data_IF_097978273922
#
_entry.id   IF_097978273922
#
_cell.length_a   1.000
_cell.length_b   1.000
_cell.length_c   1.000
_cell.angle_alpha   90.00
_cell.angle_beta   90.00
_cell.angle_gamma   90.00
#
_symmetry.space_group_name_H-M   'P 1'
#
loop_
_entity.id
_entity.type
_entity.pdbx_description
1 polymer ?
#
# COMPACT_ATOMS: atom_id res chain seq x y z
N UNK A 1 59.32 13.36 28.38
CA UNK A 1 58.55 11.99 28.07
C UNK A 1 57.77 11.47 28.63
N UNK A 2 55.91 11.90 28.07
CA UNK A 2 54.99 11.58 28.71
C UNK A 2 54.57 11.51 27.21
N UNK A 3 53.93 10.59 27.10
CA UNK A 3 52.73 10.13 25.85
C UNK A 3 51.81 10.43 25.73
N UNK A 4 50.68 11.50 24.87
CA UNK A 4 48.94 11.39 24.64
C UNK A 4 48.51 10.48 23.86
N UNK A 5 48.17 9.73 24.20
CA UNK A 5 47.77 8.52 22.87
C UNK A 5 46.44 9.24 22.09
N UNK A 6 46.38 9.28 20.63
CA UNK A 6 45.14 9.19 19.71
C UNK A 6 44.18 9.46 20.30
N UNK A 7 43.05 10.37 20.05
CA UNK A 7 41.10 10.21 20.88
C UNK A 7 41.00 8.55 20.17
N UNK A 8 39.80 8.03 21.27
CA UNK A 8 38.95 6.88 20.89
C UNK A 8 37.94 7.10 19.48
N UNK A 9 37.76 6.25 19.05
CA UNK A 9 36.69 6.39 17.94
C UNK A 9 35.49 5.97 18.59
N UNK A 10 34.87 7.18 18.63
CA UNK A 10 33.43 6.68 18.67
C UNK A 10 32.79 5.82 17.49
N UNK A 11 32.16 4.73 17.91
CA UNK A 11 31.58 3.86 17.60
C UNK A 11 30.48 3.79 16.74
N UNK A 12 30.11 4.05 15.33
CA UNK A 12 29.30 4.21 14.14
C UNK A 12 28.45 3.24 14.53
N UNK A 13 26.91 3.23 15.00
CA UNK A 13 25.94 3.66 14.82
C UNK A 13 25.47 2.96 13.31
N UNK A 14 25.70 1.28 13.41
CA UNK A 14 25.51 0.78 12.05
C UNK A 14 24.20 0.90 11.94
N UNK A 15 23.22 1.79 11.49
CA UNK A 15 22.04 1.42 11.06
C UNK A 15 22.09 0.49 9.87
N UNK A 16 21.54 -0.62 9.79
CA UNK A 16 21.45 -1.32 8.54
C UNK A 16 20.66 -1.37 7.76
N UNK A 17 20.86 0.46 6.55
CA UNK A 17 20.19 0.23 5.61
C UNK A 17 20.39 -0.63 4.41
N UNK A 18 19.20 -1.41 4.63
CA UNK A 18 19.04 -2.70 3.81
C UNK A 18 18.28 -2.24 2.53
N UNK A 19 19.42 -1.40 1.81
CA UNK A 19 19.29 -1.65 0.14
C UNK A 19 18.89 -3.28 0.14
N UNK A 20 18.12 -3.57 -0.77
CA UNK A 20 18.12 -5.22 -1.28
C UNK A 20 19.80 -4.95 -2.38
N UNK A 21 20.91 -5.28 -1.30
CA UNK A 21 22.14 -5.69 -1.72
C UNK A 21 22.10 -6.72 -2.73
N UNK A 22 21.33 -7.81 -2.21
CA UNK A 22 20.98 -8.97 -3.22
C UNK A 22 19.66 -8.90 -3.98
N UNK A 23 19.83 -8.86 -5.36
CA UNK A 23 18.88 -9.55 -6.28
C UNK A 23 17.94 -10.32 -5.94
N UNK A 24 16.36 -9.75 -6.29
CA UNK A 24 15.68 -10.59 -5.71
C UNK A 24 15.52 -11.88 -6.94
N UNK A 25 16.23 -11.69 -7.67
CA UNK A 25 16.28 -12.47 -9.34
C UNK A 25 17.52 -13.78 -8.73
N UNK A 26 17.39 -14.90 -9.13
CA UNK A 26 18.61 -15.44 -9.29
C UNK A 26 19.08 -15.91 -10.64
N UNK A 27 20.42 -16.32 -10.84
CA UNK A 27 21.08 -16.40 -12.36
C UNK A 27 20.23 -17.54 -13.17
N UNK A 28 19.52 -18.21 -12.67
CA UNK A 28 18.38 -18.53 -13.40
C UNK A 28 17.01 -18.11 -13.85
N UNK A 29 16.62 -17.22 -12.93
CA UNK A 29 15.30 -16.32 -13.20
C UNK A 29 16.06 -15.43 -14.40
N UNK A 30 17.29 -14.63 -13.88
CA UNK A 30 17.89 -13.87 -14.93
C UNK A 30 18.23 -14.42 -16.36
N UNK A 31 18.24 -15.66 -16.44
CA UNK A 31 18.50 -16.47 -17.47
C UNK A 31 17.89 -16.24 -18.13
N UNK A 32 16.36 -16.49 -17.61
CA UNK A 32 15.20 -16.46 -18.15
C UNK A 32 14.25 -15.28 -18.65
N UNK A 33 14.82 -14.23 -17.83
CA UNK A 33 13.85 -13.11 -17.98
C UNK A 33 15.24 -12.66 -19.43
N UNK A 34 16.66 -12.59 -19.68
CA UNK A 34 17.23 -12.60 -20.98
C UNK A 34 16.80 -13.02 -22.03
N UNK A 35 16.15 -14.47 -22.32
CA UNK A 35 15.95 -14.35 -23.24
C UNK A 35 14.02 -13.91 -23.69
N UNK A 36 13.98 -13.40 -23.17
CA UNK A 36 12.80 -12.10 -23.24
C UNK A 36 13.32 -11.09 -24.47
N UNK A 37 14.39 -10.98 -24.16
CA UNK A 37 15.30 -9.60 -25.04
C UNK A 37 14.81 -8.20 -24.36
N UNK A 38 13.46 -7.89 -24.67
CA UNK A 38 12.97 -6.70 -24.17
C UNK A 38 11.19 -6.88 -24.52
N UNK A 39 10.54 -5.62 -23.19
CA UNK A 39 9.11 -5.93 -23.66
C UNK A 39 9.35 -4.42 -23.12
N UNK A 40 7.53 -4.22 -23.87
CA UNK A 40 7.40 -2.26 -23.93
C UNK A 40 6.23 -2.48 -22.61
N UNK A 41 5.19 -3.46 -22.72
CA UNK A 41 4.41 -3.51 -21.77
C UNK A 41 4.53 -5.15 -21.04
N UNK A 42 4.70 -4.76 -19.61
CA UNK A 42 4.65 -6.14 -18.71
C UNK A 42 3.62 -5.86 -18.19
N UNK A 43 2.60 -7.00 -17.75
CA UNK A 43 1.81 -7.31 -16.13
C UNK A 43 2.42 -8.36 -15.71
N UNK A 44 2.46 -7.77 -13.99
CA UNK A 44 3.31 -8.33 -13.40
C UNK A 44 1.87 -9.10 -12.31
N UNK A 45 2.60 -10.45 -11.96
CA UNK A 45 1.85 -11.10 -10.92
C UNK A 45 2.14 -11.95 -9.86
N UNK A 46 1.89 -11.02 -8.53
CA UNK A 46 2.72 -11.78 -7.00
C UNK A 46 1.98 -12.94 -6.73
N UNK A 47 2.82 -14.41 -6.98
CA UNK A 47 1.78 -15.23 -6.16
C UNK A 47 2.83 -16.13 -5.37
N UNK A 48 1.76 -16.47 -4.57
CA UNK A 48 1.93 -17.80 -3.60
C UNK A 48 0.31 -18.40 -2.86
N UNK A 49 0.65 -20.08 -3.42
CA UNK A 49 -0.47 -20.65 -3.50
C UNK A 49 -1.55 -20.18 -4.22
N UNK A 50 -1.83 -19.64 -4.94
CA UNK A 50 -2.93 -19.02 -6.00
C UNK A 50 -3.20 -20.14 -7.03
N UNK A 51 -2.91 -21.34 -7.28
CA UNK A 51 -3.21 -22.10 -8.63
C UNK A 51 -4.91 -22.46 -8.47
N UNK A 52 -5.68 -22.22 -7.70
CA UNK A 52 -7.35 -22.14 -8.05
C UNK A 52 -7.77 -20.64 -8.72
N UNK A 53 -6.92 -19.54 -8.54
CA UNK A 53 -7.32 -18.28 -8.94
C UNK A 53 -6.39 -17.37 -10.15
N UNK A 54 -5.37 -17.86 -10.54
CA UNK A 54 -4.25 -17.03 -11.29
C UNK A 54 -5.04 -17.45 -12.45
N UNK A 55 -5.27 -18.44 -13.20
CA UNK A 55 -5.84 -18.89 -14.13
C UNK A 55 -6.47 -17.83 -15.00
N UNK A 56 -7.33 -17.31 -14.07
CA UNK A 56 -8.39 -16.16 -14.39
C UNK A 56 -7.86 -15.21 -14.59
N UNK A 57 -7.20 -14.68 -14.16
CA UNK A 57 -6.40 -13.35 -13.87
C UNK A 57 -5.36 -12.81 -15.26
N UNK A 58 -4.41 -13.98 -15.30
CA UNK A 58 -4.26 -14.42 -16.59
C UNK A 58 -4.54 -14.29 -18.00
N UNK A 59 -5.80 -15.01 -18.45
CA UNK A 59 -6.28 -14.97 -19.03
C UNK A 59 -6.89 -13.35 -19.38
N UNK A 60 -7.54 -12.19 -18.17
CA UNK A 60 -7.78 -11.43 -18.32
C UNK A 60 -6.82 -10.15 -18.97
N UNK A 61 -5.36 -10.60 -17.83
CA UNK A 61 -4.14 -10.01 -18.53
C UNK A 61 -3.80 -10.03 -20.06
N UNK A 62 -4.06 -11.19 -20.35
CA UNK A 62 -3.13 -11.49 -21.82
C UNK A 62 -4.04 -10.60 -22.63
N UNK A 63 -5.78 -10.69 -22.65
CA UNK A 63 -6.38 -10.34 -23.21
C UNK A 63 -6.58 -8.37 -23.05
N UNK A 64 -6.16 -8.11 -21.96
CA UNK A 64 -5.94 -6.61 -22.20
C UNK A 64 -4.84 -6.00 -23.14
N UNK A 65 -3.55 -7.37 -22.82
CA UNK A 65 -2.60 -6.33 -23.57
C UNK A 65 -2.67 -6.59 -25.02
N UNK A 66 -2.80 -7.75 -25.47
CA UNK A 66 -3.54 -7.73 -26.87
C UNK A 66 -4.53 -7.31 -27.59
N UNK A 67 -5.47 -6.76 -26.91
CA UNK A 67 -6.47 -6.18 -27.21
C UNK A 67 -6.38 -4.40 -27.49
N UNK A 68 -5.97 -3.64 -26.25
CA UNK A 68 -5.47 -2.79 -26.24
C UNK A 68 -4.40 -1.95 -26.36
N UNK A 69 -3.43 -2.86 -26.18
CA UNK A 69 -1.84 -2.61 -26.79
C UNK A 69 -1.46 -3.99 -27.94
N UNK A 70 -1.93 -3.78 -29.16
CA UNK A 70 -1.33 -4.67 -30.25
C UNK A 70 -0.21 -4.34 -31.02
N UNK A 71 0.41 -3.38 -30.87
CA UNK A 71 1.40 -2.77 -31.46
C UNK A 71 2.49 -2.93 -30.56
N UNK A 72 2.37 -3.23 -29.17
CA UNK A 72 3.51 -2.74 -27.85
C UNK A 72 4.06 -4.41 -28.07
N UNK A 73 5.55 -4.72 -27.44
CA UNK A 73 5.90 -6.20 -27.12
C UNK A 73 5.54 -6.60 -25.50
N UNK A 74 4.38 -7.59 -25.53
CA UNK A 74 3.50 -7.93 -24.03
C UNK A 74 4.13 -8.95 -23.45
N UNK A 75 4.65 -8.98 -22.32
CA UNK A 75 5.55 -9.48 -21.23
C UNK A 75 4.35 -10.00 -20.32
N UNK A 76 4.24 -11.16 -19.77
CA UNK A 76 3.46 -11.70 -18.49
C UNK A 76 4.38 -11.95 -17.64
N UNK A 77 4.20 -11.61 -16.21
CA UNK A 77 5.57 -12.30 -15.35
C UNK A 77 4.71 -12.64 -14.10
N UNK A 78 5.00 -13.95 -13.83
CA UNK A 78 4.40 -14.31 -12.66
C UNK A 78 5.39 -14.18 -11.68
N UNK A 79 5.41 -13.73 -10.57
CA UNK A 79 6.93 -13.48 -9.07
C UNK A 79 6.15 -14.36 -7.80
N UNK A 80 6.47 -15.37 -8.24
CA UNK A 80 6.23 -16.70 -7.40
C UNK A 80 7.22 -16.94 -5.90
N UNK A 81 6.30 -16.86 -4.67
CA UNK A 81 7.22 -16.89 -3.44
C UNK A 81 7.39 -18.19 -2.95
N UNK A 82 7.54 -18.83 -3.93
CA UNK A 82 7.80 -20.65 -3.81
C UNK A 82 6.86 -21.38 -3.36
N UNK A 83 5.52 -21.06 -3.95
CA UNK A 83 4.62 -21.89 -4.14
C UNK A 83 4.44 -23.65 -3.86
N UNK A 84 3.62 -24.26 -2.91
CA UNK A 84 3.63 -25.30 -3.04
C UNK A 84 2.69 -26.28 -3.84
N UNK A 85 1.90 -25.36 -4.66
CA UNK A 85 1.34 -26.09 -5.51
C UNK A 85 1.47 -25.85 -6.93
N UNK A 86 0.55 -25.96 -7.34
CA UNK A 86 0.84 -25.66 -9.49
C UNK A 86 0.96 -24.05 -9.65
N UNK A 87 0.96 -23.42 -9.16
CA UNK A 87 0.55 -21.44 -9.27
C UNK A 87 1.71 -21.15 -10.70
N UNK A 88 3.18 -21.32 -10.05
CA UNK A 88 3.97 -21.29 -11.38
C UNK A 88 3.43 -21.72 -12.80
N UNK A 89 3.03 -23.29 -12.90
CA UNK A 89 2.78 -23.57 -13.66
C UNK A 89 1.68 -23.12 -14.12
N UNK A 90 0.49 -22.75 -14.24
CA UNK A 90 -1.23 -22.77 -14.20
C UNK A 90 -0.96 -21.31 -14.82
N UNK A 91 0.27 -20.43 -14.20
CA UNK A 91 0.65 -18.79 -14.69
C UNK A 91 1.03 -18.84 -16.44
N UNK A 92 1.94 -19.71 -16.31
CA UNK A 92 2.56 -19.98 -17.93
C UNK A 92 1.67 -20.83 -18.48
N UNK A 93 0.98 -22.02 -18.08
CA UNK A 93 0.68 -22.81 -19.60
C UNK A 93 -0.93 -22.63 -19.63
N UNK A 94 -1.26 -21.29 -18.74
CA UNK A 94 -3.09 -20.96 -19.29
C UNK A 94 -3.03 -20.07 -20.48
N UNK A 95 -3.84 -20.90 -21.26
CA UNK A 95 -3.68 -20.75 -22.43
C UNK A 95 -5.10 -19.67 -22.64
N UNK A 96 -4.34 -18.29 -23.99
CA UNK A 96 -5.83 -17.54 -23.90
C UNK A 96 -6.62 -17.66 -24.29
N UNK A 97 -8.00 -16.86 -23.71
CA UNK A 97 -9.02 -17.45 -24.27
C UNK A 97 -9.47 -17.61 -25.82
N UNK A 98 -10.03 -18.46 -26.24
CA UNK A 98 -10.03 -19.09 -27.84
C UNK A 98 -10.89 -17.62 -28.62
N UNK A 99 -11.53 -16.63 -27.74
CA UNK A 99 -12.31 -15.60 -28.33
C UNK A 99 -11.22 -14.56 -29.20
N UNK A 100 -10.09 -14.40 -28.21
CA UNK A 100 -8.88 -13.61 -28.24
C UNK A 100 -8.64 -13.70 -29.91
N UNK A 101 -8.18 -14.81 -30.29
CA UNK A 101 -7.75 -15.30 -31.62
C UNK A 101 -9.12 -15.00 -32.64
N UNK A 102 -10.56 -15.15 -32.23
CA UNK A 102 -11.61 -15.40 -33.06
C UNK A 102 -12.54 -14.06 -33.00
N UNK A 103 -12.30 -13.42 -32.37
CA UNK A 103 -13.37 -12.43 -32.24
C UNK A 103 -12.83 -10.95 -32.08
N UNK A 104 -11.79 -11.23 -31.79
CA UNK A 104 -10.62 -9.56 -31.91
C UNK A 104 -10.06 -9.51 -33.25
N UNK A 105 -10.88 -8.46 -33.63
CA UNK A 105 -10.24 -8.19 -35.41
C UNK A 105 -8.95 -7.09 -35.19
N UNK A 106 -8.23 -7.73 -34.04
CA UNK A 106 -6.88 -7.00 -34.09
C UNK A 106 -5.86 -8.04 -33.88
N UNK A 107 -4.94 -7.91 -35.07
CA UNK A 107 -3.70 -9.40 -34.93
C UNK A 107 -2.87 -8.41 -34.29
N UNK A 108 -2.54 -9.02 -33.11
CA UNK A 108 -0.83 -8.43 -32.55
C UNK A 108 0.01 -8.32 -33.14
N UNK A 109 0.99 -7.16 -33.21
CA UNK A 109 2.43 -7.27 -33.74
C UNK A 109 3.48 -8.36 -33.28
N UNK A 110 3.15 -8.40 -31.83
CA UNK A 110 4.17 -9.54 -31.46
C UNK A 110 3.77 -10.83 -30.24
N UNK A 111 3.80 -11.83 -30.51
CA UNK A 111 3.33 -12.78 -29.52
C UNK A 111 3.93 -12.66 -28.30
N UNK A 112 3.00 -12.55 -27.41
CA UNK A 112 2.93 -12.57 -25.80
C UNK A 112 3.84 -13.68 -25.22
N UNK A 113 4.97 -13.17 -24.24
CA UNK A 113 5.73 -14.12 -23.90
C UNK A 113 5.07 -14.15 -22.20
N UNK A 114 5.18 -15.42 -21.99
CA UNK A 114 5.10 -15.62 -20.22
C UNK A 114 6.33 -16.37 -19.34
N UNK A 115 7.15 -15.62 -18.41
CA UNK A 115 7.68 -16.27 -17.56
C UNK A 115 7.18 -16.30 -16.26
N UNK A 116 7.79 -17.22 -15.39
CA UNK A 116 7.30 -17.15 -14.23
C UNK A 116 9.13 -17.81 -13.81
N UNK A 117 9.33 -16.67 -12.42
CA UNK A 117 10.06 -16.71 -11.76
C UNK A 117 9.90 -16.95 -10.05
N UNK A 118 10.53 -17.63 -9.66
CA UNK A 118 10.94 -17.59 -7.56
C UNK A 118 11.77 -16.78 -7.67
N UNK A 119 11.54 -15.72 -6.92
CA UNK A 119 11.85 -14.69 -6.15
C UNK A 119 12.89 -15.49 -4.98
N UNK A 120 13.69 -14.92 -4.57
CA UNK A 120 14.57 -14.67 -3.75
C UNK A 120 14.54 -13.59 -2.66
N UNK A 121 14.35 -14.38 -1.27
CA UNK A 121 14.74 -13.23 -0.26
C UNK A 121 13.64 -12.99 0.66
N UNK A 122 13.22 -12.32 1.52
CA UNK A 122 11.93 -12.43 2.65
C UNK A 122 10.69 -13.36 2.09
N UNK A 123 9.96 -13.84 1.93
CA UNK A 123 9.14 -14.38 2.04
C UNK A 123 7.83 -12.81 2.09
N UNK A 124 6.83 -12.42 1.02
CA UNK A 124 6.22 -11.01 1.23
C UNK A 124 5.82 -10.57 -0.46
N UNK A 125 4.63 -9.86 0.02
CA UNK A 125 4.66 -9.36 -1.27
C UNK A 125 5.44 -8.05 -1.91
N UNK A 126 5.91 -7.61 -1.03
CA UNK A 126 6.87 -6.56 -1.19
C UNK A 126 7.99 -7.07 -1.97
N UNK A 127 8.60 -8.36 -1.43
CA UNK A 127 10.03 -9.20 -2.50
C UNK A 127 9.63 -9.65 -3.44
N UNK A 128 8.35 -9.81 -3.92
CA UNK A 128 7.32 -10.34 -4.82
C UNK A 128 7.79 -9.13 -6.15
N UNK A 129 7.32 -7.92 -5.69
CA UNK A 129 6.88 -6.70 -6.32
C UNK A 129 8.78 -6.47 -6.66
N UNK A 130 9.65 -6.46 -5.76
CA UNK A 130 11.14 -6.23 -6.32
C UNK A 130 11.06 -6.80 -7.12
N UNK A 131 10.93 -8.10 -7.20
CA UNK A 131 11.45 -8.91 -8.36
C UNK A 131 11.31 -8.42 -9.60
N UNK A 132 9.76 -8.30 -9.70
CA UNK A 132 8.73 -7.71 -10.65
C UNK A 132 9.76 -6.22 -10.91
N UNK A 133 10.33 -5.36 -10.49
CA UNK A 133 11.01 -4.07 -10.77
C UNK A 133 12.06 -4.11 -11.38
N UNK A 134 13.10 -5.40 -10.75
CA UNK A 134 14.55 -5.76 -11.46
C UNK A 134 13.79 -6.23 -12.54
N UNK A 135 12.99 -7.20 -12.79
CA UNK A 135 12.66 -7.56 -14.32
C UNK A 135 12.41 -6.47 -15.24
N UNK A 136 11.36 -5.78 -14.75
CA UNK A 136 10.93 -4.74 -15.61
C UNK A 136 12.01 -3.47 -15.77
N UNK A 137 12.89 -3.64 -15.02
CA UNK A 137 14.04 -2.72 -15.24
C UNK A 137 15.14 -3.08 -16.24
N UNK A 138 15.49 -4.88 -16.52
CA UNK A 138 15.59 -5.55 -17.18
C UNK A 138 15.60 -5.64 -18.69
N UNK A 139 14.39 -5.76 -18.85
CA UNK A 139 13.54 -5.60 -20.25
C UNK A 139 13.23 -4.29 -20.38
N UNK A 140 13.40 -2.80 -19.93
CA UNK A 140 13.31 -1.92 -20.36
C UNK A 140 11.67 -1.38 -20.59
N UNK A 141 10.79 -1.91 -19.98
CA UNK A 141 9.55 -1.91 -20.05
C UNK A 141 8.98 -0.21 -19.55
N UNK A 142 8.10 0.20 -20.67
CA UNK A 142 7.84 1.32 -20.64
C UNK A 142 6.32 1.45 -19.10
N UNK A 143 5.64 0.31 -19.37
CA UNK A 143 4.93 0.22 -18.45
C UNK A 143 4.76 -0.87 -17.81
N UNK A 144 4.99 -1.01 -16.57
CA UNK A 144 4.53 -2.11 -15.59
C UNK A 144 3.00 -1.80 -14.72
N UNK A 145 2.12 -3.21 -15.52
CA UNK A 145 0.62 -3.14 -14.55
C UNK A 145 1.28 -4.09 -13.26
N UNK A 146 0.46 -3.87 -11.82
CA UNK A 146 0.49 -4.97 -11.13
C UNK A 146 -0.92 -4.92 -10.96
N UNK A 147 -1.05 -6.61 -10.45
CA UNK A 147 -2.78 -7.24 -10.82
C UNK A 147 -2.59 -8.29 -9.89
N UNK A 148 -3.00 -8.48 -8.42
CA UNK A 148 -3.56 -9.38 -7.71
C UNK A 148 -3.54 -11.02 -8.35
N UNK A 149 -3.69 -11.93 -7.78
CA UNK A 149 -3.39 -13.37 -7.99
C UNK A 149 -4.55 -14.02 -7.95
N UNK A 150 -5.54 -13.72 -7.06
CA UNK A 150 -7.05 -13.58 -6.27
C UNK A 150 -7.92 -12.72 -6.85
N UNK A 151 -7.88 -12.46 -7.89
CA UNK A 151 -8.69 -11.38 -8.63
C UNK A 151 -9.62 -12.42 -8.84
N UNK A 152 -11.02 -11.56 -8.53
CA UNK A 152 -11.97 -12.36 -9.01
C UNK A 152 -12.97 -11.26 -10.24
N UNK A 153 -12.66 -10.12 -9.87
CA UNK A 153 -13.38 -9.04 -10.85
C UNK A 153 -12.72 -8.54 -11.95
N UNK A 154 -11.18 -8.85 -11.88
CA UNK A 154 -10.40 -8.96 -13.15
C UNK A 154 -11.14 -8.65 -14.41
N UNK A 155 -11.21 -7.34 -15.45
CA UNK A 155 -11.01 -7.50 -16.94
C UNK A 155 -10.31 -7.16 -17.45
N UNK A 156 -10.08 -7.32 -18.85
CA UNK A 156 -9.21 -7.20 -19.78
C UNK A 156 -9.06 -5.16 -19.66
N UNK A 157 -10.52 -4.80 -19.37
CA UNK A 157 -10.27 -3.02 -19.74
C UNK A 157 -9.68 -2.49 -18.83
N UNK A 158 -9.11 -3.22 -17.57
CA UNK A 158 -8.03 -2.90 -16.60
C UNK A 158 -6.75 -2.33 -16.88
N UNK A 159 -5.90 -3.68 -17.46
CA UNK A 159 -4.78 -3.04 -18.23
C UNK A 159 -5.41 -2.37 -19.25
N UNK A 160 -5.95 -1.81 -19.83
CA UNK A 160 -6.02 -0.27 -20.58
C UNK A 160 -6.08 1.15 -19.52
N UNK A 161 -6.71 0.85 -18.91
CA UNK A 161 -7.18 1.91 -17.71
C UNK A 161 -5.93 1.90 -16.64
N UNK A 162 -4.94 1.17 -16.33
CA UNK A 162 -3.91 1.36 -15.46
C UNK A 162 -2.51 1.40 -16.35
N UNK A 163 -2.41 0.93 -17.81
CA UNK A 163 -1.11 1.47 -18.26
C UNK A 163 -1.45 2.46 -19.26
N UNK A 164 -2.73 2.73 -19.65
CA UNK A 164 -3.00 3.62 -20.84
C UNK A 164 -2.62 5.43 -20.24
N UNK A 165 -2.70 5.63 -19.05
CA UNK A 165 -2.22 7.02 -18.41
C UNK A 165 -0.83 6.84 -18.62
N UNK A 166 0.08 5.96 -18.52
CA UNK A 166 1.44 6.02 -18.51
C UNK A 166 1.77 6.19 -20.31
N UNK A 167 1.24 5.25 -20.86
CA UNK A 167 1.94 5.19 -22.60
C UNK A 167 1.18 6.32 -23.37
N UNK A 168 0.32 6.97 -22.24
CA UNK A 168 -0.33 7.78 -23.72
C UNK A 168 -0.64 9.18 -22.72
N UNK A 169 -0.52 9.31 -21.99
CA UNK A 169 -0.56 10.72 -20.88
C UNK A 169 0.25 11.05 -20.21
N UNK A 170 1.48 10.40 -20.14
CA UNK A 170 3.01 11.27 -19.31
C UNK A 170 2.90 11.22 -17.53
N UNK A 171 1.91 9.95 -17.38
CA UNK A 171 2.24 9.48 -15.79
C UNK A 171 2.97 8.80 -15.75
N UNK A 172 2.96 8.72 -14.37
CA UNK A 172 4.40 7.53 -13.75
C UNK A 172 3.96 6.67 -12.57
N UNK A 173 2.79 6.95 -12.08
CA UNK A 173 2.22 6.19 -11.18
C UNK A 173 0.38 6.08 -11.46
N UNK A 174 0.12 4.98 -11.53
CA UNK A 174 -1.54 4.57 -11.29
C UNK A 174 -2.15 4.07 -10.08
N UNK A 175 -2.79 5.02 -9.56
CA UNK A 175 -3.20 4.07 -8.30
C UNK A 175 -4.68 3.40 -8.71
N UNK A 176 -4.86 2.74 -7.96
CA UNK A 176 -6.22 1.94 -8.27
C UNK A 176 -7.19 3.25 -7.72
N UNK A 177 -8.49 2.96 -8.33
CA UNK A 177 -9.77 3.67 -7.65
C UNK A 177 -11.34 2.81 -7.93
N UNK A 178 -11.47 1.79 -6.65
CA UNK A 178 -12.32 0.99 -6.38
C UNK A 178 -13.89 1.53 -5.87
N UNK A 179 -14.81 1.13 -6.11
CA UNK A 179 -15.93 0.98 -4.95
C UNK A 179 -15.68 -0.56 -4.34
N UNK A 180 -15.77 0.24 -2.91
CA UNK A 180 -15.61 -0.94 -1.39
C UNK A 180 -16.52 -0.82 -1.04
N UNK A 181 -17.31 -1.57 -0.23
CA UNK A 181 -18.04 -1.90 1.50
C UNK A 181 -17.62 -1.08 1.90
N UNK A 182 -18.61 -0.13 2.93
CA UNK A 182 -17.93 0.70 3.55
C UNK A 182 -17.35 0.27 5.19
N UNK A 183 -17.17 -1.09 5.15
CA UNK A 183 -16.58 -1.39 6.28
C UNK A 183 -15.33 -2.30 5.80
N UNK A 184 -15.01 -2.30 4.58
CA UNK A 184 -13.75 -2.81 3.50
C UNK A 184 -12.55 -1.66 3.69
N UNK A 185 -11.60 -2.08 4.08
CA UNK A 185 -10.17 -0.98 3.85
C UNK A 185 -10.06 -0.36 5.03
N UNK A 186 -10.03 -0.56 6.25
CA UNK A 186 -10.19 -0.03 7.30
C UNK A 186 -9.00 0.83 7.70
N UNK A 187 -8.13 0.21 7.44
CA UNK A 187 -6.72 1.17 7.18
C UNK A 187 -6.60 2.06 6.18
N UNK A 188 -6.55 1.70 4.69
CA UNK A 188 -6.76 2.72 3.94
C UNK A 188 -8.09 3.66 4.30
N UNK A 189 -9.00 3.72 4.63
CA UNK A 189 -10.59 4.85 5.26
C UNK A 189 -10.08 5.21 6.44
N UNK A 190 -9.11 4.77 7.47
CA UNK A 190 -8.97 5.76 8.37
C UNK A 190 -7.87 6.40 8.91
N UNK A 191 -6.82 5.74 8.26
CA UNK A 191 -5.10 5.94 8.12
C UNK A 191 -4.74 6.32 7.01
N UNK A 192 -4.22 5.78 6.25
CA UNK A 192 -3.69 5.44 4.78
C UNK A 192 -4.20 6.91 4.05
N UNK A 193 -5.62 6.87 3.48
CA UNK A 193 -6.08 8.35 2.83
C UNK A 193 -6.05 9.41 3.70
N UNK A 194 -6.36 9.40 4.62
CA UNK A 194 -6.46 10.85 5.58
C UNK A 194 -5.30 11.32 5.58
N UNK A 195 -3.87 11.07 6.03
CA UNK A 195 -2.68 10.83 6.22
C UNK A 195 -1.90 11.41 4.88
N UNK A 196 -1.93 10.28 4.46
CA UNK A 196 -1.40 10.78 3.10
C UNK A 196 -1.59 12.15 2.10
N UNK A 197 -3.20 12.88 2.25
CA UNK A 197 -3.95 13.36 1.85
C UNK A 197 -3.15 14.84 2.72
N UNK A 198 -3.12 15.00 3.96
CA UNK A 198 -2.74 16.00 4.91
C UNK A 198 -0.79 16.26 4.82
N UNK A 199 0.01 14.69 4.75
CA UNK A 199 0.82 15.06 4.19
C UNK A 199 1.53 15.68 2.75
N UNK A 200 0.75 15.00 1.86
CA UNK A 200 1.70 15.22 0.49
C UNK A 200 0.72 15.57 -0.24
N UNK A 201 -0.95 16.14 -0.05
CA UNK A 201 -1.63 17.04 -0.34
C UNK A 201 -2.49 16.40 -1.70
N UNK A 202 -1.91 15.05 -2.30
CA UNK A 202 -2.88 14.70 -3.53
C UNK A 202 -4.03 14.24 -2.56
N UNK A 203 -4.98 14.04 -3.11
CA UNK A 203 -6.26 13.06 -2.87
C UNK A 203 -6.02 11.64 -3.36
N UNK A 204 -4.99 10.52 -3.30
CA UNK A 204 -4.73 9.22 -3.68
C UNK A 204 -6.13 7.95 -3.04
N UNK A 205 -7.15 8.29 -3.46
CA UNK A 205 -8.40 7.21 -2.56
C UNK A 205 -7.75 6.12 -2.19
N UNK A 206 -6.58 5.19 -2.99
CA UNK A 206 -6.27 3.82 -2.36
C UNK A 206 -4.85 3.77 -1.98
N UNK A 207 -4.04 4.41 -1.28
CA UNK A 207 -2.81 4.87 -1.43
C UNK A 207 -1.95 3.23 -1.03
N UNK A 208 -3.05 2.64 -0.81
CA UNK A 208 -2.22 0.83 -0.55
C UNK A 208 -3.27 -0.09 -1.46
N UNK A 209 -3.17 0.44 -2.24
CA UNK A 209 -3.95 -0.72 -3.65
C UNK A 209 -3.51 -1.43 -3.96
N UNK A 210 -3.61 -2.42 -4.29
CA UNK A 210 -3.32 -3.67 -4.71
C UNK A 210 -2.76 -3.67 -6.23
N UNK A 211 -3.28 -3.17 -6.99
CA UNK A 211 -3.84 -2.84 -8.38
C UNK A 211 -3.28 -1.66 -8.98
N UNK A 212 -2.06 -1.59 -9.70
CA UNK A 212 -1.19 -0.15 -10.07
C UNK A 212 -0.81 -0.61 -11.37
N UNK A 213 -0.40 0.84 -11.56
CA UNK A 213 0.68 0.70 -12.78
C UNK A 213 2.39 2.02 -12.35
N UNK A 214 3.08 1.19 -13.24
CA UNK A 214 4.13 2.13 -12.63
C UNK A 214 5.54 2.53 -14.47
N UNK A 215 5.65 3.83 -13.91
CA UNK A 215 6.57 3.70 -15.51
C UNK A 215 7.65 3.29 -15.42
N UNK A 216 8.72 2.91 -16.36
CA UNK A 216 9.82 2.03 -16.51
C UNK A 216 10.62 3.13 -15.88
N UNK A 217 10.67 4.80 -15.64
CA UNK A 217 10.95 5.46 -15.11
C UNK A 217 10.90 5.96 -13.59
N UNK A 218 10.15 5.46 -12.81
CA UNK A 218 9.92 5.48 -11.88
C UNK A 218 10.19 4.27 -11.13
N UNK A 219 10.13 3.06 -11.76
CA UNK A 219 10.83 1.77 -11.23
C UNK A 219 12.24 1.92 -11.08
N UNK A 220 13.04 2.33 -11.57
CA UNK A 220 14.23 2.77 -12.09
C UNK A 220 14.46 3.40 -10.80
N UNK A 221 13.63 4.39 -10.34
CA UNK A 221 14.21 5.31 -9.36
C UNK A 221 13.71 4.78 -7.60
N UNK A 222 12.69 3.97 -7.83
CA UNK A 222 12.39 2.90 -6.67
C UNK A 222 13.65 2.02 -6.64
N UNK A 223 13.88 1.69 -7.44
CA UNK A 223 14.87 0.83 -7.03
C UNK A 223 16.46 1.17 -6.60
N UNK A 224 16.66 2.44 -7.08
CA UNK A 224 17.77 3.44 -6.10
C UNK A 224 17.63 3.44 -4.66
N UNK A 225 16.09 3.71 -3.82
CA UNK A 225 16.02 4.44 -2.95
C UNK A 225 16.28 3.74 -1.97
N UNK A 226 17.17 4.44 -0.62
CA UNK A 226 17.55 3.60 0.78
C UNK A 226 16.69 3.33 1.59
N UNK A 227 14.93 3.85 1.12
CA UNK A 227 14.39 3.63 2.28
C UNK A 227 13.39 2.50 2.33
N UNK A 228 14.17 1.19 1.63
CA UNK A 228 13.78 -0.24 1.76
C UNK A 228 13.95 -0.76 3.24
N UNK A 229 13.19 -1.40 3.33
CA UNK A 229 13.16 -2.15 4.70
C UNK A 229 12.26 -3.49 4.86
N UNK A 230 12.04 -4.21 6.00
CA UNK A 230 11.45 -5.46 5.84
C UNK A 230 10.19 -5.26 6.19
N UNK A 231 9.25 -3.63 6.45
CA UNK A 231 7.72 -4.13 6.35
C UNK A 231 7.80 -3.63 4.95
N UNK A 232 8.09 -2.88 4.56
CA UNK A 232 7.95 -2.57 2.70
C UNK A 232 8.47 -3.84 2.25
N UNK A 233 9.32 -4.99 2.25
CA UNK A 233 9.55 -6.50 1.58
C UNK A 233 8.16 -7.41 1.87
N UNK A 234 6.94 -6.88 2.73
CA UNK A 234 5.59 -7.81 3.08
C UNK A 234 4.76 -6.38 2.73
N UNK A 235 3.76 -6.19 3.26
CA UNK A 235 2.41 -5.51 3.09
C UNK A 235 2.83 -3.39 2.81
N UNK A 236 3.74 -3.92 3.81
CA UNK A 236 4.31 -1.92 3.32
C UNK A 236 4.27 -1.37 2.08
N UNK A 237 5.06 -2.27 1.00
CA UNK A 237 5.19 -2.15 -0.56
C UNK A 237 4.28 -0.96 -1.02
N UNK A 238 2.85 -1.16 -0.74
CA UNK A 238 1.94 0.02 -1.73
C UNK A 238 2.28 0.63 -1.18
N UNK A 239 2.07 1.31 0.08
CA UNK A 239 2.39 3.07 0.84
C UNK A 239 3.54 3.12 0.30
N UNK A 240 4.68 2.64 0.25
CA UNK A 240 5.93 3.00 0.15
C UNK A 240 6.42 3.04 -1.41
N UNK A 241 5.39 2.96 -2.05
CA UNK A 241 5.50 3.20 -3.53
C UNK A 241 4.94 4.65 -3.74
N UNK A 242 3.48 4.75 -3.16
CA UNK A 242 2.76 5.56 -3.14
C UNK A 242 3.61 6.60 -2.85
N UNK A 243 4.15 7.13 -1.82
CA UNK A 243 4.43 7.82 -0.95
C UNK A 243 5.94 8.49 -1.57
N UNK A 244 6.58 7.43 -1.82
CA UNK A 244 8.07 7.40 -2.89
C UNK A 244 7.52 8.29 -4.47
N UNK A 245 6.44 7.80 -4.95
CA UNK A 245 6.37 8.42 -6.17
C UNK A 245 5.90 9.90 -5.96
N UNK A 246 5.28 10.49 -4.75
CA UNK A 246 4.97 11.86 -4.45
C UNK A 246 5.89 12.82 -4.14
N UNK A 247 7.07 11.93 -3.27
CA UNK A 247 8.05 12.85 -2.81
C UNK A 247 8.56 12.91 -3.74
N UNK A 248 9.06 12.15 -4.84
CA UNK A 248 10.27 11.96 -6.03
C UNK A 248 10.06 12.89 -6.89
N UNK A 249 8.70 13.33 -7.08
CA UNK A 249 8.13 14.51 -7.83
C UNK A 249 7.30 13.88 -9.20
N UNK A 250 6.95 12.31 -9.11
CA UNK A 250 6.75 12.11 -10.50
C UNK A 250 5.21 12.47 -10.64
N UNK A 251 4.65 11.79 -11.57
CA UNK A 251 3.35 12.24 -11.85
C UNK A 251 2.46 11.28 -11.50
N UNK A 252 1.76 11.16 -10.56
CA UNK A 252 0.29 10.45 -10.45
C UNK A 252 -1.28 10.52 -10.47
N UNK A 253 -1.81 9.59 -10.76
CA UNK A 253 -3.09 9.51 -11.08
C UNK A 253 -3.48 8.81 -11.03
N UNK A 254 -5.08 8.22 -10.90
CA UNK A 254 -6.43 7.20 -10.62
C UNK A 254 -6.45 6.73 -11.61
N UNK A 255 -6.87 5.07 -11.63
CA UNK A 255 -7.67 4.62 -12.61
C UNK A 255 -9.05 4.08 -11.85
N UNK A 256 -10.54 4.32 -12.64
CA UNK A 256 -11.62 4.06 -11.88
C UNK A 256 -11.62 2.58 -12.63
N UNK A 257 -11.39 1.28 -11.53
CA UNK A 257 -11.90 -0.07 -12.15
C UNK A 257 -12.78 -0.99 -11.53
N UNK A 258 -13.86 0.19 -10.65
CA UNK A 258 -14.95 -0.58 -10.38
C UNK A 258 -14.81 -1.60 -8.79
N UNK A 259 -15.92 -2.12 -8.54
CA UNK A 259 -15.84 -3.44 -7.71
C UNK A 259 -14.49 -4.04 -7.26
N UNK A 260 -13.94 -4.01 -6.21
CA UNK A 260 -12.76 -5.06 -6.29
C UNK A 260 -13.51 -6.45 -5.19
N UNK A 261 -13.33 -7.36 -5.94
CA UNK A 261 -14.03 -8.50 -5.35
C UNK A 261 -12.63 -9.11 -4.82
N UNK A 262 -12.66 -9.73 -4.02
CA UNK A 262 -11.61 -11.02 -3.54
C UNK A 262 -11.64 -10.99 -1.87
N UNK A 263 -11.32 -12.27 -1.66
CA UNK A 263 -11.45 -13.35 -0.43
C UNK A 263 -11.36 -12.36 0.82
N UNK A 264 -12.69 -12.21 1.83
CA UNK A 264 -13.13 -11.32 3.00
C UNK A 264 -12.05 -11.38 3.95
N UNK A 265 -11.43 -10.65 4.16
CA UNK A 265 -10.75 -10.46 5.74
C UNK A 265 -11.55 -10.13 6.66
N UNK A 266 -11.18 -10.97 8.23
CA UNK A 266 -11.97 -10.39 9.44
C UNK A 266 -11.06 -8.93 9.80
N UNK A 267 -11.18 -7.64 10.19
CA UNK A 267 -10.61 -6.85 10.60
C UNK A 267 -10.03 -6.90 12.16
N UNK A 268 -10.46 -8.09 13.02
CA UNK A 268 -10.44 -8.27 14.00
C UNK A 268 -8.82 -9.06 14.50
N UNK A 269 -9.19 -10.21 13.35
CA UNK A 269 -8.38 -11.29 13.53
C UNK A 269 -7.16 -11.00 12.36
N UNK A 270 -7.62 -10.49 11.40
CA UNK A 270 -6.20 -10.77 10.15
C UNK A 270 -5.26 -9.63 10.02
N UNK A 271 -6.43 -8.37 10.23
CA UNK A 271 -5.26 -6.91 9.86
C UNK A 271 -4.47 -6.75 11.15
N UNK A 272 -3.87 -6.91 12.07
CA UNK A 272 -3.49 -6.39 13.35
C UNK A 272 -1.65 -7.14 12.36
N UNK A 273 -1.03 -7.92 11.72
CA UNK A 273 0.57 -7.89 11.54
C UNK A 273 0.15 -6.91 10.28
N UNK A 274 -0.43 -6.80 9.28
CA UNK A 274 -0.49 -5.97 8.14
C UNK A 274 -0.52 -4.11 8.43
N UNK A 275 -1.37 -3.89 9.83
CA UNK A 275 -1.36 -2.42 9.84
C UNK A 275 0.10 -2.66 10.42
N UNK A 276 0.91 -3.17 11.22
CA UNK A 276 1.99 -2.63 11.90
C UNK A 276 3.01 -2.75 10.55
N UNK A 277 3.05 -3.16 9.38
CA UNK A 277 3.77 -3.28 8.64
C UNK A 277 3.27 -1.91 7.33
N UNK A 278 2.04 -1.68 7.40
CA UNK A 278 1.53 -0.43 6.69
C UNK A 278 2.03 0.68 7.36
N UNK A 279 1.42 0.54 8.27
CA UNK A 279 1.74 2.15 9.37
C UNK A 279 2.91 2.80 9.67
N UNK A 280 4.16 1.56 10.34
CA UNK A 280 5.16 1.72 10.33
C UNK A 280 5.93 2.00 8.82
N UNK A 281 5.72 1.27 8.13
CA UNK A 281 6.36 2.22 6.84
C UNK A 281 5.59 3.71 5.96
N UNK A 282 4.95 3.70 6.65
CA UNK A 282 3.97 5.26 6.49
C UNK A 282 4.66 6.09 7.49
N UNK A 283 4.87 6.04 8.54
CA UNK A 283 5.41 6.51 9.38
C UNK A 283 7.19 6.95 9.60
N UNK A 284 8.05 6.38 9.03
CA UNK A 284 9.02 6.14 8.50
C UNK A 284 9.49 7.22 7.18
N UNK A 285 8.57 7.03 6.32
CA UNK A 285 8.30 7.76 5.32
C UNK A 285 7.99 9.53 5.48
N UNK A 286 7.17 9.26 6.28
CA UNK A 286 6.71 10.84 6.90
C UNK A 286 8.14 11.24 7.70
N UNK A 287 8.94 10.30 8.59
CA UNK A 287 10.24 10.91 9.15
C UNK A 287 11.05 11.34 7.63
N UNK A 288 11.06 10.04 6.77
CA UNK A 288 12.24 10.55 5.57
C UNK A 288 11.89 11.84 5.19
N UNK A 289 10.33 12.02 4.77
CA UNK A 289 10.33 13.19 3.69
C UNK A 289 9.45 14.65 4.69
N UNK A 290 10.27 14.75 5.73
CA UNK A 290 9.79 15.58 6.80
C UNK A 290 9.31 17.14 5.71
N UNK A 291 10.72 17.40 5.20
CA UNK A 291 10.92 19.04 4.39
C UNK A 291 9.94 18.70 3.43
N UNK A 292 9.44 17.76 2.67
CA UNK A 292 8.64 17.48 2.34
C UNK A 292 7.19 18.60 2.49
N UNK A 293 6.75 17.51 3.54
CA UNK A 293 5.08 17.83 3.85
C UNK A 293 4.99 18.64 5.16
N UNK A 294 6.00 19.19 5.79
CA UNK A 294 6.28 20.41 6.87
C UNK A 294 5.48 21.47 5.75
N UNK A 295 5.76 21.69 4.71
CA UNK A 295 5.37 23.21 3.76
C UNK A 295 3.93 22.58 3.17
N UNK A 296 3.62 21.40 3.26
CA UNK A 296 2.50 21.32 2.63
C UNK A 296 1.07 21.37 2.98
N UNK A 297 0.00 22.24 2.61
CA UNK A 297 -1.31 22.87 3.24
C UNK A 297 -2.67 22.81 2.42
N UNK A 298 -3.57 21.66 3.14
CA UNK A 298 -4.54 21.05 2.49
C UNK A 298 -4.40 20.65 1.39
N UNK A 299 -5.23 19.98 0.54
CA UNK A 299 -5.13 18.84 -1.25
C UNK A 299 -5.83 19.33 -2.46
N UNK A 300 -5.46 18.69 -3.70
CA UNK A 300 -5.96 18.46 -4.36
C UNK A 300 -6.10 17.68 -4.94
N UNK A 301 -7.39 17.39 -5.18
CA UNK A 301 -7.46 15.85 -6.09
C UNK A 301 -6.50 16.21 -7.33
N UNK A 302 -6.54 14.51 -7.84
CA UNK A 302 -5.53 13.91 -8.67
C UNK A 302 -6.20 13.92 -9.57
N UNK A 303 -5.81 13.92 -11.16
CA UNK A 303 -6.35 12.80 -12.47
C UNK A 303 -7.16 11.76 -12.35
N UNK A 304 -8.28 11.67 -12.62
CA UNK A 304 -8.75 10.03 -12.68
C UNK A 304 -9.17 9.65 -13.65
N UNK A 305 -8.73 8.91 -14.32
CA UNK A 305 -8.64 8.20 -15.81
C UNK A 305 -10.35 6.87 -15.36
N UNK A 306 -10.76 6.86 -16.79
CA UNK A 306 -11.90 5.68 -17.34
C UNK A 306 -13.31 6.26 -16.72
N UNK A 307 -14.36 6.01 -16.79
CA UNK A 307 -15.42 6.18 -16.59
C UNK A 307 -15.71 5.15 -15.07
N UNK A 308 -16.80 5.95 -15.10
CA UNK A 308 -17.65 5.57 -13.50
C UNK A 308 -18.24 4.39 -13.42
N UNK A 309 -18.16 3.40 -13.02
CA UNK A 309 -18.64 1.83 -12.65
C UNK A 309 -19.28 1.82 -11.79
N UNK A 310 -20.42 1.70 -11.81
CA UNK A 310 -21.46 1.68 -10.17
C UNK A 310 -21.56 0.16 -10.66
N UNK A 311 -20.91 -0.56 -9.27
CA UNK A 311 -20.89 -2.20 -9.23
C UNK A 311 -21.01 -2.12 -7.99
N UNK A 312 -22.10 -2.51 -7.07
CA UNK A 312 -21.95 -2.88 -5.82
C UNK A 312 -20.74 -3.60 -5.24
N UNK A 313 -20.25 -3.28 -4.14
CA UNK A 313 -19.22 -4.15 -3.15
C UNK A 313 -20.47 -5.14 -3.11
N UNK A 314 -19.11 -6.33 -2.57
CA UNK A 314 -19.92 -7.13 -1.51
C UNK A 314 -19.69 -6.75 -0.07
N UNK A 315 -21.01 -7.27 0.56
CA UNK A 315 -21.34 -6.67 2.14
C UNK A 315 -20.18 -7.73 3.19
N UNK A 316 -19.43 -7.05 4.03
CA UNK A 316 -18.61 -7.42 4.99
C UNK A 316 -19.05 -7.48 6.34
N UNK A 317 -19.26 -8.58 6.95
CA UNK A 317 -19.81 -8.42 8.40
C UNK A 317 -18.58 -7.87 9.01
N UNK A 318 -18.37 -7.78 10.15
CA UNK A 318 -17.37 -7.00 11.08
C UNK A 318 -17.94 -7.29 12.78
N UNK A 319 -17.37 -8.06 13.48
CA UNK A 319 -17.89 -8.54 15.01
C UNK A 319 -17.40 -7.13 15.44
N UNK A 320 -18.44 -6.16 15.92
CA UNK A 320 -18.29 -4.82 16.63
C UNK A 320 -17.82 -5.17 18.45
N UNK A 321 -18.59 -6.14 18.85
CA UNK A 321 -18.38 -6.54 19.75
C UNK A 321 -16.91 -6.84 20.52
N UNK A 322 -16.30 -7.44 19.59
CA UNK A 322 -14.52 -7.99 19.21
C UNK A 322 -13.71 -7.24 19.28
N UNK A 323 -14.13 -5.72 19.01
CA UNK A 323 -13.62 -4.48 18.23
C UNK A 323 -13.67 -3.82 19.23
N UNK A 324 -14.64 -3.35 20.06
CA UNK A 324 -14.58 -3.25 21.45
C UNK A 324 -14.13 -3.68 22.73
N UNK A 325 -14.21 -5.25 22.92
CA UNK A 325 -13.39 -5.72 24.02
C UNK A 325 -11.88 -5.84 23.73
N UNK A 326 -12.19 -5.89 22.80
CA UNK A 326 -10.19 -5.73 22.29
C UNK A 326 -9.42 -4.55 22.52
N UNK A 327 -10.48 -3.12 22.61
CA UNK A 327 -9.93 -1.61 23.16
C UNK A 327 -9.99 -1.90 24.64
N UNK A 328 -11.35 -2.16 25.40
CA UNK A 328 -11.34 -2.61 26.58
C UNK A 328 -10.70 -3.39 27.65
N UNK A 329 -9.97 -4.37 26.95
CA UNK A 329 -9.08 -5.24 27.57
C UNK A 329 -7.30 -4.82 27.11
N UNK A 330 -7.53 -4.25 26.26
CA UNK A 330 -6.09 -3.53 25.93
C UNK A 330 -5.44 -2.02 26.84
N UNK A 331 -6.73 -1.74 27.61
CA UNK A 331 -6.37 -0.65 28.22
C UNK A 331 -5.14 -0.41 29.41
N UNK A 332 -5.51 -1.26 30.12
CA UNK A 332 -4.54 -1.74 31.41
C UNK A 332 -3.38 -1.99 30.91
N UNK A 333 -3.37 -2.76 29.73
CA UNK A 333 -2.13 -3.49 29.34
C UNK A 333 -1.20 -2.08 28.40
N UNK A 334 -1.60 -1.42 27.85
CA UNK A 334 -1.08 -0.14 27.20
C UNK A 334 -0.39 0.68 27.71
N UNK A 335 -1.59 1.21 28.81
CA UNK A 335 -1.52 2.72 29.45
C UNK A 335 -0.10 2.97 29.84
N UNK A 336 0.91 2.66 30.21
CA UNK A 336 1.97 2.94 30.15
C UNK A 336 2.61 3.77 28.93
N UNK A 337 2.61 2.83 27.37
CA UNK A 337 3.04 3.25 26.23
C UNK A 337 1.98 4.25 26.17
N UNK A 338 0.71 3.90 26.15
CA UNK A 338 -0.02 5.14 25.84
C UNK A 338 0.17 6.37 26.15
N UNK A 339 0.79 6.37 27.88
CA UNK A 339 1.25 7.73 28.37
C UNK A 339 2.61 8.07 28.04
N UNK A 340 3.90 7.25 27.32
CA UNK A 340 4.29 7.61 26.65
C UNK A 340 4.46 8.33 25.57
N UNK A 341 3.58 7.94 24.51
CA UNK A 341 3.07 8.03 22.99
C UNK A 341 2.43 9.34 22.93
N UNK A 342 1.01 9.49 23.70
CA UNK A 342 0.05 10.56 23.83
C UNK A 342 0.57 11.95 24.40
N UNK A 343 -0.18 12.65 24.31
CA UNK A 343 -0.33 13.83 25.31
C UNK A 343 -0.84 13.58 26.29
N UNK A 344 -0.85 14.10 27.36
CA UNK A 344 -1.58 13.97 28.53
C UNK A 344 -3.40 13.86 28.37
N UNK A 345 -3.36 14.99 27.92
CA UNK A 345 -5.19 15.02 27.44
C UNK A 345 -5.84 14.23 26.61
N UNK A 346 -4.45 13.91 25.47
CA UNK A 346 -5.67 12.80 25.15
C UNK A 346 -5.52 11.41 25.26
N UNK A 347 -4.49 10.82 25.97
CA UNK A 347 -4.59 9.92 27.09
C UNK A 347 -5.71 9.72 28.20
N UNK A 348 -6.26 11.30 28.64
CA UNK A 348 -7.30 10.64 29.54
C UNK A 348 -8.46 10.57 29.00
N UNK A 349 -8.62 11.59 27.58
CA UNK A 349 -9.91 11.51 26.96
C UNK A 349 -10.04 9.81 26.36
N UNK A 350 -9.05 9.13 25.97
CA UNK A 350 -9.12 8.26 25.60
C UNK A 350 -9.40 6.64 26.76
N UNK A 351 -9.04 7.24 28.09
CA UNK A 351 -8.62 6.33 29.27
C UNK A 351 -10.57 6.65 29.74
N UNK A 352 -11.16 7.63 29.49
CA UNK A 352 -12.52 7.79 29.76
C UNK A 352 -13.62 7.63 28.26
N UNK A 353 -13.09 6.69 27.21
CA UNK A 353 -14.28 6.37 26.67
C UNK A 353 -14.95 5.00 27.04
N UNK A 354 -16.68 4.95 26.74
CA UNK A 354 -17.68 4.17 27.44
C UNK A 354 -17.38 2.95 26.17
N UNK A 355 -16.97 1.85 27.00
CA UNK A 355 -16.96 0.80 26.23
C UNK A 355 -18.40 -0.58 26.93
N UNK A 356 -19.41 -0.07 27.70
CA UNK A 356 -20.46 -0.62 28.56
C UNK A 356 -21.47 -1.12 27.74
N UNK A 357 -21.64 -0.35 26.49
CA UNK A 357 -22.51 -0.70 25.29
C UNK A 357 -21.84 -0.38 23.94
N UNK A 358 -21.82 -1.34 23.07
CA UNK A 358 -21.01 -1.66 22.02
C UNK A 358 -21.84 -0.65 20.61
N UNK A 359 -23.24 -0.68 21.07
CA UNK A 359 -24.17 0.04 19.87
C UNK A 359 -24.40 1.58 20.00
N UNK A 360 -23.85 1.78 21.53
CA UNK A 360 -23.66 3.14 21.90
C UNK A 360 -22.43 3.42 21.98
N UNK A 361 -21.22 2.78 21.03
CA UNK A 361 -19.72 2.78 21.35
C UNK A 361 -19.62 4.03 20.60
N UNK A 362 -18.27 5.58 21.09
CA UNK A 362 -17.95 6.23 20.42
C UNK A 362 -16.68 6.58 20.90
N UNK A 363 -16.06 6.85 19.26
CA UNK A 363 -14.40 7.47 19.06
C UNK A 363 -14.38 8.49 18.47
N UNK A 364 -14.40 9.25 19.23
CA UNK A 364 -14.27 10.56 17.89
C UNK A 364 -12.99 10.78 17.05
N UNK A 365 -13.58 11.19 15.54
CA UNK A 365 -12.25 11.22 14.94
C UNK A 365 -11.41 12.20 15.27
N UNK A 366 -11.62 13.60 15.90
CA UNK A 366 -10.74 14.38 16.21
C UNK A 366 -10.04 13.91 17.26
N UNK A 367 -10.61 12.94 18.36
CA UNK A 367 -9.33 12.13 19.10
C UNK A 367 -8.38 11.39 18.07
N UNK A 368 -9.13 10.54 17.78
CA UNK A 368 -8.15 9.68 16.94
C UNK A 368 -7.21 10.30 15.84
N UNK A 369 -7.54 11.42 15.04
CA UNK A 369 -6.12 12.28 14.61
C UNK A 369 -5.02 12.23 15.78
N UNK A 370 -5.46 13.29 16.24
CA UNK A 370 -4.54 13.47 17.56
C UNK A 370 -3.78 12.17 18.30
N UNK A 371 -4.15 11.16 18.65
CA UNK A 371 -3.85 9.87 18.99
C UNK A 371 -2.34 9.25 17.83
N UNK A 372 -3.64 9.80 16.66
CA UNK A 372 -2.33 9.39 15.08
C UNK A 372 -1.00 9.91 15.00
N UNK A 373 -1.46 11.41 15.45
CA UNK A 373 -0.20 12.40 15.37
C UNK A 373 0.55 12.40 16.36
N UNK A 374 0.27 12.38 17.67
CA UNK A 374 0.90 11.83 18.60
C UNK A 374 1.69 10.66 18.62
N UNK A 375 1.07 9.71 18.18
CA UNK A 375 2.03 8.39 17.70
C UNK A 375 3.30 8.65 16.68
N UNK A 376 2.73 9.19 15.38
CA UNK A 376 3.49 9.87 14.36
C UNK A 376 4.88 10.62 14.96
N UNK A 377 4.61 10.89 15.86
CA UNK A 377 5.63 11.75 16.80
C UNK A 377 6.54 11.07 17.31
N UNK A 378 5.93 10.15 18.21
CA UNK A 378 7.06 9.54 19.24
C UNK A 378 7.36 8.08 18.62
N UNK A 379 6.97 7.80 17.57
CA UNK A 379 7.62 7.08 16.49
C UNK A 379 8.77 7.11 15.88
N UNK A 380 9.18 8.71 15.57
CA UNK A 380 9.91 9.67 14.79
C UNK A 380 10.92 9.99 16.05
N UNK A 381 11.01 9.57 17.39
CA UNK A 381 11.81 9.96 18.38
C UNK A 381 13.05 9.46 18.29
N UNK A 382 14.19 9.57 18.44
CA UNK A 382 15.50 9.14 18.46
C UNK A 382 15.28 7.94 19.73
N UNK A 383 15.73 6.69 19.38
CA UNK A 383 15.56 5.39 20.01
C UNK A 383 14.20 4.87 20.45
N UNK A 384 12.95 5.67 19.92
CA UNK A 384 11.62 5.19 19.64
C UNK A 384 11.79 3.36 19.64
N UNK A 385 11.08 2.97 20.65
CA UNK A 385 10.75 1.29 20.48
C UNK A 385 10.00 1.11 19.72
N UNK A 386 9.97 1.45 18.22
CA UNK A 386 9.20 1.70 17.57
C UNK A 386 7.76 0.59 16.89
N UNK A 387 8.49 -1.00 17.18
CA UNK A 387 7.44 -1.77 17.38
C UNK A 387 6.11 -2.05 18.66
N UNK A 388 6.78 -1.25 19.96
CA UNK A 388 6.04 -1.42 20.85
C UNK A 388 5.12 -0.29 20.59
N UNK A 389 5.34 1.06 20.02
CA UNK A 389 4.29 2.06 19.97
C UNK A 389 3.22 1.63 18.86
N UNK A 390 3.46 0.83 17.71
CA UNK A 390 2.72 0.39 16.81
C UNK A 390 1.86 -0.81 17.08
N UNK A 391 2.40 -1.32 18.15
CA UNK A 391 1.67 -2.58 19.20
C UNK A 391 1.00 -1.48 19.75
N UNK A 392 0.55 -0.45 20.51
CA UNK A 392 -0.07 0.35 21.41
C UNK A 392 -0.88 0.75 20.74
N UNK A 393 -0.43 0.99 19.41
CA UNK A 393 -1.41 2.36 18.46
C UNK A 393 -2.58 1.18 17.82
N UNK A 394 -2.18 -0.17 17.64
CA UNK A 394 -3.40 -1.24 17.09
C UNK A 394 -4.90 -1.65 17.74
N UNK A 395 -4.69 -0.96 19.37
CA UNK A 395 -6.70 -1.34 19.69
C UNK A 395 -6.91 0.14 19.47
N UNK A 396 -6.09 1.06 19.29
CA UNK A 396 -6.99 2.66 18.94
C UNK A 396 -7.27 2.42 17.91
N UNK A 397 -7.09 2.00 16.82
CA UNK A 397 -7.33 1.68 15.53
C UNK A 397 -8.69 1.25 15.48
N UNK A 398 -8.86 -0.10 15.71
CA UNK A 398 -10.13 -0.83 16.24
C UNK A 398 -11.14 -0.33 16.94
N UNK A 399 -10.80 0.34 17.98
CA UNK A 399 -11.46 1.39 18.81
C UNK A 399 -12.29 2.09 17.91
N UNK A 400 -11.07 3.24 16.76
CA UNK A 400 -12.06 4.38 15.66
C UNK A 400 -12.16 3.05 14.37
N UNK A 401 -12.55 2.11 14.43
CA UNK A 401 -13.08 0.97 13.26
C UNK A 401 -14.60 1.04 13.90
N UNK A 402 -14.60 0.80 15.38
CA UNK A 402 -15.69 0.75 15.85
C UNK A 402 -16.50 1.62 16.17
N UNK A 403 -15.88 2.66 16.23
CA UNK A 403 -17.12 3.63 16.56
C UNK A 403 -17.33 4.45 15.17
N UNK A 404 -16.86 4.33 13.65
CA UNK A 404 -16.82 4.20 12.50
C UNK A 404 -18.11 3.50 11.99
N UNK A 405 -18.39 2.45 12.60
CA UNK A 405 -19.67 1.28 11.99
C UNK A 405 -20.68 1.86 12.76
N UNK A 406 -20.27 2.16 14.52
CA UNK A 406 -21.48 2.78 14.62
C UNK A 406 -22.24 3.81 14.36
N UNK A 407 -21.41 4.76 14.15
CA UNK A 407 -21.71 6.00 13.16
C UNK A 407 -22.54 6.20 11.90
N UNK A 408 -22.15 4.89 11.30
CA UNK A 408 -22.24 4.80 10.02
C UNK A 408 -23.65 3.09 9.33
N UNK A 409 -24.11 3.08 10.70
CA UNK A 409 -24.98 1.89 10.54
C UNK A 409 -26.17 1.96 9.94
N UNK A 410 -26.49 2.72 9.91
CA UNK A 410 -27.93 3.42 9.06
C UNK A 410 -27.52 3.89 7.78
N UNK A 411 -26.14 4.49 7.13
CA UNK A 411 -25.72 5.16 6.34
C UNK A 411 -25.15 3.87 4.92
N UNK A 412 -26.10 4.24 3.92
CA UNK A 412 -25.46 3.66 2.44
C UNK A 412 -23.81 3.42 2.19
N UNK A 413 -23.20 3.04 1.51
CA UNK A 413 -21.55 3.36 0.92
C UNK A 413 -21.35 4.64 1.01
N UNK A 414 -21.94 5.17 -0.44
CA UNK A 414 -21.93 6.09 -0.88
C UNK A 414 -22.47 7.60 0.39
N UNK A 415 -23.26 7.67 1.45
CA UNK A 415 -23.00 8.02 2.76
C UNK A 415 -21.29 8.04 3.22
N UNK A 416 -21.26 6.58 3.53
CA UNK A 416 -20.17 6.48 4.38
C UNK A 416 -18.71 7.11 4.03
N UNK A 417 -18.98 7.13 2.91
CA UNK A 417 -17.81 7.52 2.14
C UNK A 417 -17.74 9.53 1.71
N UNK A 418 -19.12 9.56 2.01
CA UNK A 418 -18.74 11.06 2.32
C UNK A 418 -18.17 11.64 3.85
N UNK A 419 -18.38 10.83 5.13
CA UNK A 419 -18.04 10.61 6.09
C UNK A 419 -16.15 10.26 6.04
N UNK A 420 -15.66 9.13 5.35
CA UNK A 420 -13.78 9.34 4.99
C UNK A 420 -13.94 10.36 4.60
N UNK A 421 -14.26 10.90 3.57
CA UNK A 421 -13.90 12.39 3.12
C UNK A 421 -14.20 13.50 3.72
N UNK A 422 -14.68 13.51 5.16
CA UNK A 422 -15.11 14.72 5.73
C UNK A 422 -13.96 14.30 7.28
N UNK A 423 -13.41 13.13 7.74
CA UNK A 423 -12.63 12.90 8.45
C UNK A 423 -11.08 12.95 7.50
N UNK A 424 -10.80 12.85 6.63
CA UNK A 424 -9.99 12.79 5.50
C UNK A 424 -9.41 14.82 5.70
N UNK A 425 -10.85 15.35 5.92
CA UNK A 425 -10.40 16.98 5.76
C UNK A 425 -9.98 17.63 7.37
N UNK A 426 -10.31 16.75 8.33
CA UNK A 426 -10.11 17.12 9.82
C UNK A 426 -8.52 16.88 9.72
N UNK A 427 -8.20 16.00 9.56
CA UNK A 427 -6.66 15.35 9.21
C UNK A 427 -6.20 16.77 8.80
N UNK A 428 -6.33 17.12 7.89
CA UNK A 428 -5.84 18.55 7.01
C UNK A 428 -5.88 19.69 8.06
N UNK A 429 -7.19 19.58 8.60
CA UNK A 429 -7.24 20.70 9.38
C UNK A 429 -6.58 21.05 10.82
N UNK A 430 -6.37 19.42 11.57
CA UNK A 430 -5.77 19.02 12.66
C UNK A 430 -3.73 19.03 12.42
N UNK A 431 -3.46 19.21 10.91
CA UNK A 431 -2.01 19.22 10.51
C UNK A 431 -1.34 19.89 11.42
N UNK A 432 -1.60 21.40 11.84
CA UNK A 432 -1.05 22.70 12.28
C UNK A 432 -0.38 21.72 13.76
N UNK A 433 -1.44 20.99 14.25
CA UNK A 433 -0.94 20.20 15.55
C UNK A 433 0.29 19.43 15.36
N UNK A 434 0.58 18.67 14.33
CA UNK A 434 1.24 17.62 14.41
C UNK A 434 2.75 18.43 13.58
N UNK A 435 2.49 19.64 13.20
CA UNK A 435 3.67 20.61 12.91
C UNK A 435 4.19 21.16 14.18
N UNK A 436 3.46 21.30 15.06
CA UNK A 436 3.78 22.28 15.86
C UNK A 436 4.36 21.00 17.01
N UNK A 437 3.82 19.56 16.89
CA UNK A 437 4.21 18.71 17.99
C UNK A 437 5.73 18.07 17.27
N UNK A 438 6.07 17.99 15.86
CA UNK A 438 7.27 17.56 15.09
C UNK A 438 8.32 18.94 15.39
N UNK A 439 7.97 20.07 15.07
CA UNK A 439 9.23 20.90 15.36
C UNK A 439 9.73 20.81 16.34
N UNK A 440 8.80 20.86 17.79
CA UNK A 440 8.99 20.34 18.98
C UNK A 440 9.94 19.34 19.56
N UNK A 441 9.80 18.48 18.78
CA UNK A 441 10.39 16.85 18.92
C UNK A 441 12.05 17.43 18.62
N UNK A 442 11.63 18.25 17.38
CA UNK A 442 13.15 18.15 16.72
C UNK A 442 13.70 19.18 17.58
N UNK A 443 13.32 20.00 18.18
CA UNK A 443 14.44 21.41 18.99
C UNK A 443 14.59 20.53 20.34
N UNK A 444 13.96 19.51 20.50
CA UNK A 444 14.61 18.53 21.96
C UNK A 444 15.56 17.87 21.32
N UNK A 445 15.47 17.58 20.52
CA UNK A 445 16.65 15.91 19.59
C UNK A 445 17.82 16.71 19.24
N UNK A 446 17.55 18.79 18.65
CA UNK A 446 19.21 19.25 18.43
C UNK A 446 19.82 19.60 19.73
#
# INVERSE_FOLDING_TARGET
>A
MLRFGPPEEVPALTTHSASPADSALDDKGLAEVRRVVSADLMVGIPSFGNAATIGYVVRAATAGMVQYFPDLKPVLVNSDGGSPDDTPHVAVSTESPDYIEKIILVAPRHKLRRISVTYRGQSGKGTAVHALFEIARELKVQAMVMVDSDLRSIVPEWVELLAGPILKGGYDFVAPLYARYKYDGTITNSISYPLTRALYGARIRQPIGGDFAVSGDLIGRLLELDTWDDSTARFGIDIWMTHSAINEGFAVCQARLGAKIHDAKDPASDLGPMFRQVVGTLFRLAGHYEDRWLAVRGSHPIPEYGFERVVAPEEISVNLGKLVDGFENARPTHRETWAEMLAPEQLERVMQIDCSDAAAFRFAAELWIRCLYDTLIAFNRPGAEREKLLSALTPLYFARTAGFIVETADMTTDQAERVIDAVAHEFEQLKPYLVSGWRSMRDATA
#
